data_IF_856424167641
#
_entry.id   IF_856424167641
#
_cell.length_a   1.000
_cell.length_b   1.000
_cell.length_c   1.000
_cell.angle_alpha   90.00
_cell.angle_beta   90.00
_cell.angle_gamma   90.00
#
_symmetry.space_group_name_H-M   'P 1'
#
loop_
_entity.id
_entity.type
_entity.pdbx_description
1 polymer ?
#
# COMPACT_ATOMS: atom_id res chain seq x y z
N UNK A 1 -19.41 11.13 -12.31
CA UNK A 1 -20.09 10.60 -11.32
C UNK A 1 -20.17 9.13 -11.01
N UNK A 2 -20.32 7.89 -12.25
CA UNK A 2 -20.48 7.11 -12.55
C UNK A 2 -19.15 6.49 -11.46
N UNK A 3 -18.14 7.15 -11.45
CA UNK A 3 -17.14 6.16 -10.38
C UNK A 3 -16.89 6.28 -9.38
N UNK A 4 -17.77 7.74 -8.59
CA UNK A 4 -17.71 7.89 -7.16
C UNK A 4 -18.99 6.95 -6.72
N UNK A 5 -19.93 6.81 -7.67
CA UNK A 5 -21.32 5.92 -7.11
C UNK A 5 -20.69 4.76 -7.26
N UNK A 6 -19.85 4.08 -8.32
CA UNK A 6 -19.68 2.62 -8.17
C UNK A 6 -18.57 2.44 -6.53
N UNK A 7 -17.84 3.37 -6.10
CA UNK A 7 -16.88 3.35 -5.03
C UNK A 7 -17.94 3.26 -4.19
N UNK A 8 -18.86 3.82 -3.71
CA UNK A 8 -19.68 4.14 -2.60
C UNK A 8 -20.47 3.02 -2.45
N UNK A 9 -20.91 2.32 -3.68
CA UNK A 9 -21.94 0.86 -3.87
C UNK A 9 -20.61 -0.04 -2.64
N UNK A 10 -19.73 -0.42 -3.73
CA UNK A 10 -18.16 -1.32 -2.92
C UNK A 10 -18.26 -0.99 -1.71
N UNK A 11 -17.58 0.02 -1.44
CA UNK A 11 -18.10 0.34 0.36
C UNK A 11 -18.94 0.10 0.88
N UNK A 12 -20.45 -0.20 0.60
CA UNK A 12 -21.40 0.08 0.89
C UNK A 12 -21.59 -2.04 1.13
N UNK A 13 -21.06 -2.45 0.56
CA UNK A 13 -21.29 -4.24 0.15
C UNK A 13 -20.03 -4.67 0.99
N UNK A 14 -18.79 -3.86 1.27
CA UNK A 14 -17.64 -4.61 2.36
C UNK A 14 -17.91 -4.24 3.50
N UNK A 15 -18.81 -2.51 4.00
CA UNK A 15 -19.57 -2.82 5.61
C UNK A 15 -20.69 -3.59 5.68
N UNK A 16 -21.10 -4.33 4.58
CA UNK A 16 -22.43 -5.20 5.35
C UNK A 16 -21.70 -6.29 5.71
N UNK A 17 -20.53 -6.63 4.53
CA UNK A 17 -20.05 -7.74 5.08
C UNK A 17 -19.24 -7.87 6.15
N UNK A 18 -18.90 -6.87 6.75
CA UNK A 18 -17.70 -6.93 7.89
C UNK A 18 -18.35 -6.79 9.61
N UNK A 19 -19.56 -5.90 9.03
CA UNK A 19 -20.43 -5.17 10.07
C UNK A 19 -22.18 -6.50 10.14
N UNK A 20 -21.91 -7.48 9.45
CA UNK A 20 -23.39 -8.24 9.81
C UNK A 20 -23.39 -8.80 10.98
N UNK A 21 -22.31 -8.63 12.16
CA UNK A 21 -22.74 -8.74 13.59
C UNK A 21 -23.82 -7.60 14.06
N UNK A 22 -24.31 -6.84 13.01
CA UNK A 22 -25.07 -5.82 13.90
C UNK A 22 -26.70 -5.87 13.47
N UNK A 23 -26.84 -6.46 12.52
CA UNK A 23 -28.05 -7.69 12.47
C UNK A 23 -28.93 -8.09 13.77
N UNK A 24 -29.93 -7.72 13.75
CA UNK A 24 -30.65 -7.73 14.76
C UNK A 24 -31.10 -9.52 15.56
N UNK A 25 -31.87 -9.79 13.61
CA UNK A 25 -32.28 -11.18 13.96
C UNK A 25 -31.59 -11.84 12.76
N UNK A 26 -31.75 -13.41 12.86
CA UNK A 26 -31.07 -14.02 11.63
C UNK A 26 -32.51 -13.93 10.12
N UNK A 27 -34.10 -13.80 10.81
CA UNK A 27 -34.98 -13.39 9.23
C UNK A 27 -33.84 -11.87 8.50
N UNK A 28 -33.80 -10.71 9.38
CA UNK A 28 -33.04 -9.62 8.94
C UNK A 28 -31.57 -9.77 8.44
N UNK A 29 -31.03 -10.53 8.81
CA UNK A 29 -29.67 -11.19 8.20
C UNK A 29 -29.92 -11.92 6.74
N UNK A 30 -30.74 -12.60 6.76
CA UNK A 30 -30.94 -13.17 5.46
C UNK A 30 -31.57 -12.40 4.45
N UNK A 31 -32.79 -11.64 5.01
CA UNK A 31 -33.14 -10.37 3.91
C UNK A 31 -32.05 -9.35 3.50
N UNK A 32 -31.26 -9.18 4.32
CA UNK A 32 -29.87 -8.08 3.63
C UNK A 32 -29.28 -8.99 2.71
N UNK A 33 -28.77 -10.25 2.86
CA UNK A 33 -27.82 -11.61 2.38
C UNK A 33 -28.76 -11.17 1.13
N UNK A 34 -30.41 -11.38 0.53
CA UNK A 34 -30.99 -10.94 -0.35
C UNK A 34 -31.15 -10.19 -1.29
N UNK A 35 -31.05 -9.12 -0.55
CA UNK A 35 -30.92 -7.40 -1.06
C UNK A 35 -29.82 -7.35 -1.56
N UNK A 36 -28.27 -7.36 -0.97
CA UNK A 36 -27.29 -7.27 -2.09
C UNK A 36 -26.94 -8.68 -3.03
N UNK A 37 -27.82 -9.46 -2.97
CA UNK A 37 -27.25 -10.46 -4.20
C UNK A 37 -28.43 -10.45 -5.01
N UNK A 38 -29.64 -9.61 -5.03
CA UNK A 38 -30.68 -9.04 -5.77
C UNK A 38 -29.90 -7.65 -6.42
N UNK A 39 -29.01 -6.46 -5.78
CA UNK A 39 -28.66 -5.53 -6.82
C UNK A 39 -27.23 -5.79 -7.13
N UNK A 40 -26.86 -6.67 -6.07
CA UNK A 40 -25.27 -6.93 -7.14
C UNK A 40 -25.05 -8.47 -7.57
N UNK A 41 -25.48 -9.59 -7.51
CA UNK A 41 -25.49 -10.58 -8.43
C UNK A 41 -26.41 -10.91 -9.77
N UNK A 42 -27.31 -10.05 -10.00
CA UNK A 42 -28.15 -9.94 -11.05
C UNK A 42 -27.60 -8.76 -12.17
N UNK A 43 -27.32 -9.52 -13.63
CA UNK A 43 -26.11 -8.12 -14.65
C UNK A 43 -27.17 -7.26 -14.66
N UNK A 44 -28.46 -6.77 -14.72
CA UNK A 44 -29.17 -5.97 -15.03
C UNK A 44 -29.09 -4.55 -13.97
N UNK A 45 -29.44 -5.11 -12.43
CA UNK A 45 -29.14 -3.73 -11.63
C UNK A 45 -27.12 -3.72 -11.79
N UNK A 46 -26.33 -4.53 -11.98
CA UNK A 46 -24.93 -4.21 -12.12
C UNK A 46 -24.35 -2.63 -12.97
N UNK A 47 -25.05 -3.27 -14.14
CA UNK A 47 -25.29 -2.39 -15.34
C UNK A 47 -25.99 -0.89 -15.24
N UNK A 48 -26.79 -1.10 -14.60
CA UNK A 48 -27.56 0.60 -13.82
C UNK A 48 -26.95 1.34 -13.06
N UNK A 49 -25.88 0.27 -11.79
CA UNK A 49 -24.89 1.11 -11.11
C UNK A 49 -23.72 1.39 -12.05
N UNK A 50 -23.01 0.42 -12.92
CA UNK A 50 -21.96 0.80 -13.44
C UNK A 50 -22.43 1.59 -14.51
N UNK A 51 -23.22 2.22 -15.01
CA UNK A 51 -23.65 2.81 -16.22
C UNK A 51 -23.07 2.74 -17.66
N UNK A 52 -23.05 1.21 -17.69
CA UNK A 52 -22.36 0.63 -18.92
C UNK A 52 -23.65 0.40 -19.94
N UNK A 53 -23.80 0.94 -21.30
CA UNK A 53 -24.49 0.52 -22.01
C UNK A 53 -25.14 -1.14 -21.95
N UNK A 54 -26.71 -1.34 -21.66
CA UNK A 54 -26.87 -2.52 -21.65
C UNK A 54 -26.48 -2.77 -23.32
N UNK A 55 -25.07 -3.39 -23.44
CA UNK A 55 -24.76 -4.45 -24.50
C UNK A 55 -25.63 -5.81 -24.02
N UNK A 56 -25.99 -6.19 -25.08
CA UNK A 56 -26.91 -7.30 -25.42
C UNK A 56 -26.05 -8.27 -25.52
N UNK A 57 -26.06 -9.89 -24.64
CA UNK A 57 -25.59 -10.96 -24.57
C UNK A 57 -25.30 -11.42 -26.13
N UNK A 58 -24.71 -10.81 -26.63
CA UNK A 58 -23.88 -11.94 -27.70
C UNK A 58 -22.56 -11.30 -28.49
N UNK A 59 -21.69 -11.28 -28.21
CA UNK A 59 -20.51 -11.55 -29.34
C UNK A 59 -18.87 -12.29 -28.54
N UNK A 60 -18.90 -13.52 -29.13
CA UNK A 60 -17.60 -14.17 -29.02
C UNK A 60 -16.65 -14.46 -28.31
N UNK A 61 -17.08 -15.65 -27.16
CA UNK A 61 -15.70 -16.12 -26.71
C UNK A 61 -15.03 -16.89 -27.90
N UNK A 62 -14.30 -16.12 -28.26
CA UNK A 62 -13.16 -17.31 -28.94
C UNK A 62 -12.11 -17.39 -28.40
N UNK A 63 -11.85 -18.02 -27.59
CA UNK A 63 -10.87 -18.80 -27.02
C UNK A 63 -9.51 -18.88 -27.85
N UNK A 64 -8.67 -18.49 -27.90
CA UNK A 64 -7.41 -18.90 -28.32
C UNK A 64 -6.56 -18.37 -27.10
N UNK A 65 -5.64 -19.24 -26.26
CA UNK A 65 -4.28 -18.31 -25.63
C UNK A 65 -3.52 -18.60 -26.20
N UNK A 66 -3.52 -16.97 -27.23
CA UNK A 66 -1.98 -16.48 -27.58
C UNK A 66 -1.91 -15.86 -26.23
N UNK A 67 -0.19 -16.23 -25.75
CA UNK A 67 -0.02 -15.93 -25.11
C UNK A 67 1.07 -14.79 -25.37
N UNK A 68 0.35 -13.66 -25.13
CA UNK A 68 1.25 -11.84 -25.57
C UNK A 68 1.67 -11.33 -24.45
N UNK A 69 3.40 -11.34 -24.44
CA UNK A 69 3.56 -11.27 -23.37
C UNK A 69 3.44 -9.85 -22.67
N UNK A 70 3.32 -10.00 -21.30
CA UNK A 70 2.97 -8.99 -20.86
C UNK A 70 3.80 -6.92 -21.02
N UNK A 71 4.72 -7.36 -21.77
CA UNK A 71 5.47 -6.27 -21.88
C UNK A 71 5.29 -5.42 -23.47
N UNK A 72 4.71 -6.08 -23.84
CA UNK A 72 4.28 -5.72 -25.20
C UNK A 72 2.94 -5.16 -25.66
N UNK A 73 2.06 -5.11 -24.70
CA UNK A 73 1.24 -3.98 -24.59
C UNK A 73 0.95 -2.62 -24.32
N UNK A 74 1.74 -2.13 -25.36
CA UNK A 74 2.19 -0.62 -25.64
C UNK A 74 0.86 0.36 -24.55
N UNK A 75 -0.16 0.00 -24.52
CA UNK A 75 -1.12 0.48 -23.54
C UNK A 75 -0.75 0.72 -21.73
N UNK A 76 -0.68 -0.54 -21.72
CA UNK A 76 -0.24 -0.85 -20.13
C UNK A 76 1.26 -0.12 -19.72
N UNK A 77 2.19 -0.04 -20.85
CA UNK A 77 3.10 0.95 -20.34
C UNK A 77 2.88 2.06 -19.79
N UNK A 78 2.22 3.40 -20.41
CA UNK A 78 2.09 4.18 -19.92
C UNK A 78 1.12 4.68 -18.96
N UNK A 79 -0.01 4.00 -18.57
CA UNK A 79 -0.07 3.97 -17.48
C UNK A 79 0.11 3.25 -16.10
N UNK A 80 1.37 2.26 -15.96
CA UNK A 80 2.71 1.61 -15.60
C UNK A 80 3.27 2.78 -14.89
N UNK A 81 3.89 3.56 -15.75
CA UNK A 81 4.91 4.50 -16.61
C UNK A 81 3.94 5.55 -15.32
N UNK A 82 2.54 5.94 -15.46
CA UNK A 82 2.37 7.04 -15.02
C UNK A 82 2.20 7.14 -13.14
N UNK A 83 1.99 5.94 -12.80
CA UNK A 83 1.48 5.41 -11.65
C UNK A 83 3.06 5.43 -11.00
N UNK A 84 3.89 4.98 -12.11
CA UNK A 84 5.27 5.03 -11.29
C UNK A 84 5.91 5.92 -11.50
N UNK A 85 5.99 7.12 -12.15
CA UNK A 85 6.49 8.54 -11.97
C UNK A 85 6.22 8.87 -10.42
N UNK A 86 4.77 8.89 -10.19
CA UNK A 86 4.49 9.39 -9.22
C UNK A 86 5.17 9.11 -8.00
N UNK A 87 5.13 7.90 -7.76
CA UNK A 87 6.04 7.16 -6.42
C UNK A 87 6.99 7.48 -6.52
N UNK A 88 8.02 7.25 -8.30
CA UNK A 88 9.79 7.31 -7.87
C UNK A 88 9.79 8.45 -8.10
N UNK A 89 9.42 9.90 -8.46
CA UNK A 89 9.90 11.18 -8.51
C UNK A 89 10.09 11.42 -6.82
N UNK A 90 8.78 10.91 -5.91
CA UNK A 90 8.44 11.03 -4.51
C UNK A 90 10.12 10.40 -3.41
N UNK A 91 10.63 9.19 -4.34
CA UNK A 91 11.63 8.32 -3.89
C UNK A 91 13.07 8.88 -4.70
N UNK A 92 13.27 9.24 -6.24
CA UNK A 92 14.26 9.44 -6.46
C UNK A 92 14.97 10.45 -5.94
N UNK A 93 14.35 11.33 -5.31
CA UNK A 93 15.46 12.56 -4.37
C UNK A 93 16.82 11.69 -3.43
N UNK A 94 16.37 11.35 -2.42
CA UNK A 94 16.99 10.36 -1.58
C UNK A 94 18.38 9.78 -1.91
N UNK A 95 18.35 8.97 -2.92
CA UNK A 95 19.50 7.68 -3.82
C UNK A 95 20.29 9.44 -4.55
N UNK A 96 19.70 10.03 -4.74
CA UNK A 96 20.26 11.22 -6.01
C UNK A 96 21.45 11.59 -4.87
N UNK A 97 20.74 12.48 -3.69
CA UNK A 97 21.69 13.03 -2.99
C UNK A 97 22.32 12.07 -2.08
N UNK A 98 22.78 10.71 -1.99
CA UNK A 98 23.40 9.94 -1.16
C UNK A 98 24.75 9.73 -2.39
N UNK A 99 24.34 9.65 -3.48
CA UNK A 99 25.39 9.55 -4.40
C UNK A 99 26.35 10.70 -4.58
N UNK A 100 25.49 12.10 -4.79
CA UNK A 100 26.06 12.85 -4.99
C UNK A 100 26.99 13.87 -3.54
N UNK A 101 26.35 13.30 -2.28
CA UNK A 101 27.14 13.37 -1.14
C UNK A 101 28.49 12.57 -1.02
N UNK A 102 28.25 11.62 -1.48
CA UNK A 102 29.11 10.24 -1.28
C UNK A 102 30.43 10.96 -2.68
N UNK A 103 30.16 11.12 -3.22
CA UNK A 103 31.18 11.78 -4.48
C UNK A 103 31.81 13.36 -3.84
N UNK A 104 31.19 14.23 -3.34
CA UNK A 104 31.22 15.37 -2.99
C UNK A 104 32.27 15.50 -1.70
N UNK A 105 32.07 14.34 -0.76
CA UNK A 105 32.57 14.27 0.35
C UNK A 105 33.90 13.22 0.98
N UNK A 106 34.39 12.76 -0.13
CA UNK A 106 35.44 11.39 -0.28
C UNK A 106 36.58 12.15 -0.36
N UNK A 107 37.31 11.61 0.38
CA UNK A 107 39.06 11.84 0.74
C UNK A 107 39.82 12.95 1.50
N UNK A 108 38.51 13.74 2.17
CA UNK A 108 38.70 14.29 3.49
C UNK A 108 37.86 14.14 4.91
N UNK A 109 38.32 14.75 5.80
CA UNK A 109 38.05 14.95 7.53
C UNK A 109 37.36 15.93 7.58
N UNK A 110 36.18 15.73 8.18
CA UNK A 110 35.34 16.55 8.56
C UNK A 110 35.24 17.57 9.93
N UNK A 111 35.15 16.37 10.90
CA UNK A 111 35.20 16.91 12.15
C UNK A 111 35.97 15.80 13.00
N UNK A 112 36.24 16.18 14.53
CA UNK A 112 36.68 15.14 15.64
C UNK A 112 35.18 15.25 16.85
N UNK A 113 34.86 14.27 16.50
CA UNK A 113 34.30 13.62 17.86
C UNK A 113 34.35 13.72 19.51
N UNK A 114 34.31 14.47 20.30
CA UNK A 114 34.17 14.61 21.64
C UNK A 114 34.22 13.56 22.46
N UNK A 115 33.99 12.20 22.39
CA UNK A 115 34.11 11.06 22.73
C UNK A 115 34.71 10.18 22.27
N UNK A 116 35.36 9.36 22.62
CA UNK A 116 36.18 8.05 22.40
C UNK A 116 35.18 6.89 21.88
N UNK A 117 35.41 6.51 20.09
CA UNK A 117 35.33 5.51 19.76
C UNK A 117 35.86 4.20 19.69
N UNK A 118 35.27 2.74 19.58
CA UNK A 118 35.82 1.59 19.75
C UNK A 118 36.93 1.26 18.08
N UNK A 119 37.41 0.63 17.90
CA UNK A 119 38.54 0.11 16.35
C UNK A 119 37.71 -0.21 15.45
N UNK A 120 36.83 -1.05 15.76
CA UNK A 120 35.75 -2.04 15.29
C UNK A 120 34.62 -0.86 14.37
N UNK A 121 34.52 0.45 14.48
CA UNK A 121 33.73 1.44 13.99
C UNK A 121 34.19 2.12 13.21
N UNK A 122 35.80 1.90 12.67
CA UNK A 122 36.67 2.49 12.03
C UNK A 122 36.52 2.56 10.24
N UNK A 123 35.99 0.95 9.84
CA UNK A 123 35.80 0.80 8.54
C UNK A 123 34.01 1.76 8.24
N UNK A 124 33.52 2.05 9.28
CA UNK A 124 31.82 2.61 9.15
C UNK A 124 32.41 3.98 9.04
N UNK A 125 32.99 5.07 9.56
CA UNK A 125 33.77 6.42 9.86
C UNK A 125 34.37 6.94 8.97
N UNK A 126 35.63 6.07 8.44
CA UNK A 126 36.94 6.31 7.65
C UNK A 126 36.62 5.87 6.42
N UNK A 127 35.15 4.97 6.14
CA UNK A 127 35.57 4.40 4.33
C UNK A 127 35.91 5.05 3.10
N UNK A 128 35.87 6.55 3.59
CA UNK A 128 35.85 7.14 2.42
C UNK A 128 37.68 7.68 2.21
N UNK A 129 38.87 7.18 3.39
CA UNK A 129 40.32 7.19 3.81
C UNK A 129 41.10 6.46 3.87
N UNK A 130 41.87 5.89 2.92
CA UNK A 130 43.33 5.07 3.22
C UNK A 130 44.00 5.54 3.95
N UNK A 131 44.11 5.80 5.46
CA UNK A 131 44.95 5.96 6.28
C UNK A 131 44.46 5.16 7.64
N UNK A 132 45.58 4.17 7.57
CA UNK A 132 45.59 3.44 9.10
C UNK A 132 45.99 3.84 10.26
N UNK A 133 47.06 4.88 10.52
CA UNK A 133 47.06 5.58 11.37
C UNK A 133 46.46 6.48 12.36
N UNK A 134 45.59 7.15 11.35
CA UNK A 134 44.58 7.58 11.92
C UNK A 134 43.63 7.14 13.20
N UNK A 135 43.23 8.48 14.03
CA UNK A 135 42.47 7.86 15.04
C UNK A 135 40.84 7.96 14.61
N UNK A 136 40.27 6.95 15.59
CA UNK A 136 38.54 6.74 14.93
C UNK A 136 38.00 7.89 15.72
N UNK A 137 38.77 8.76 16.45
CA UNK A 137 37.52 10.21 16.59
C UNK A 137 37.34 11.20 15.67
N UNK A 138 38.39 10.86 14.61
CA UNK A 138 37.95 11.34 13.50
C UNK A 138 37.33 10.53 12.36
N UNK A 139 36.20 11.48 11.75
CA UNK A 139 35.54 11.11 11.28
C UNK A 139 35.38 12.17 9.47
N UNK A 140 34.78 11.29 8.62
CA UNK A 140 34.86 11.38 7.28
C UNK A 140 33.97 12.49 6.91
N UNK A 141 33.33 13.18 5.82
CA UNK A 141 32.24 13.74 5.63
C UNK A 141 31.12 13.12 5.42
N UNK A 142 31.44 11.81 4.63
CA UNK A 142 30.19 10.78 4.24
C UNK A 142 29.81 9.89 5.35
N UNK A 143 30.24 9.80 6.48
CA UNK A 143 29.82 9.43 7.90
C UNK A 143 29.12 9.84 8.87
N UNK A 144 29.47 11.61 8.48
CA UNK A 144 28.65 12.77 8.98
C UNK A 144 27.49 13.08 8.50
N UNK A 145 27.73 12.69 7.00
CA UNK A 145 26.02 12.98 6.26
C UNK A 145 25.10 11.96 6.67
N UNK A 146 25.15 10.33 7.27
CA UNK A 146 24.89 9.49 7.46
C UNK A 146 24.63 9.38 8.80
N UNK A 147 24.89 10.06 9.98
CA UNK A 147 24.61 10.49 11.28
C UNK A 147 23.36 11.85 11.37
N UNK A 148 23.51 12.70 10.39
CA UNK A 148 22.69 13.73 10.42
C UNK A 148 21.42 12.43 9.42
N UNK A 149 21.75 12.19 8.86
CA UNK A 149 19.82 11.21 8.58
C UNK A 149 19.30 10.53 9.52
N UNK A 150 20.63 9.83 10.31
CA UNK A 150 18.95 8.80 11.16
C UNK A 150 19.18 9.99 12.18
N UNK A 151 19.25 10.91 12.48
CA UNK A 151 19.13 12.35 13.45
C UNK A 151 17.98 12.46 12.80
N UNK A 152 17.78 13.15 11.24
CA UNK A 152 16.34 13.82 10.69
C UNK A 152 15.30 13.26 10.61
N UNK A 153 15.49 11.63 10.89
CA UNK A 153 14.50 10.50 10.30
C UNK A 153 13.74 10.87 11.79
N UNK A 154 13.56 11.50 13.00
CA UNK A 154 12.91 10.87 13.98
C UNK A 154 12.47 12.37 13.52
N UNK A 155 13.37 13.84 13.48
CA UNK A 155 12.25 14.80 13.46
C UNK A 155 11.69 15.18 12.24
N UNK A 156 11.41 14.33 11.10
CA UNK A 156 10.42 14.04 10.07
C UNK A 156 9.38 13.68 10.39
N UNK A 157 9.05 12.46 11.28
CA UNK A 157 8.47 11.98 12.29
C UNK A 157 7.18 12.69 13.26
N UNK A 158 8.03 13.78 13.94
CA UNK A 158 7.53 14.92 14.34
C UNK A 158 7.12 16.02 14.00
N UNK A 159 7.87 16.68 12.81
CA UNK A 159 7.34 17.43 12.12
C UNK A 159 6.22 16.77 11.04
N UNK A 160 5.80 16.22 10.82
CA UNK A 160 4.72 15.09 9.63
C UNK A 160 3.73 15.49 10.63
N UNK A 161 3.72 14.55 12.04
CA UNK A 161 2.44 14.83 12.67
C UNK A 161 2.35 16.13 13.32
N UNK A 162 2.76 17.56 13.28
CA UNK A 162 2.46 18.31 13.44
C UNK A 162 1.77 19.28 12.30
N UNK A 163 2.68 19.59 10.66
CA UNK A 163 2.54 20.18 9.91
C UNK A 163 1.96 18.97 8.93
N UNK A 164 0.89 18.13 9.16
CA UNK A 164 0.67 16.76 7.95
C UNK A 164 1.66 16.94 6.90
N UNK A 165 2.91 16.99 6.72
CA UNK A 165 3.64 16.74 5.49
C UNK A 165 3.80 15.18 5.71
N UNK A 166 3.89 14.75 4.34
CA UNK A 166 5.21 13.40 3.80
C UNK A 166 6.20 13.52 4.72
N UNK A 167 6.54 12.20 5.13
CA UNK A 167 8.05 12.25 5.85
C UNK A 167 8.85 12.48 4.37
N UNK A 168 9.65 13.37 4.04
CA UNK A 168 10.74 13.27 3.30
C UNK A 168 12.28 12.38 3.07
N UNK A 169 12.34 12.20 4.16
CA UNK A 169 13.78 11.25 4.62
C UNK A 169 13.40 10.19 5.19
N UNK A 170 12.39 9.51 4.88
CA UNK A 170 12.25 8.04 4.87
C UNK A 170 13.38 7.04 4.22
N UNK A 171 13.81 5.93 4.51
CA UNK A 171 14.32 5.14 4.17
C UNK A 171 14.19 4.53 2.48
N UNK A 172 15.24 4.60 1.34
CA UNK A 172 14.71 4.11 -0.01
C UNK A 172 14.79 2.79 0.13
N UNK A 173 15.53 2.02 0.87
CA UNK A 173 15.80 1.11 0.66
C UNK A 173 14.46 -0.28 0.19
N UNK A 174 13.55 -0.06 1.66
CA UNK A 174 12.57 -0.82 2.08
C UNK A 174 11.34 -0.71 1.15
N UNK A 175 11.09 0.53 0.53
CA UNK A 175 10.17 1.16 0.07
C UNK A 175 10.52 0.83 -1.69
N UNK A 176 11.77 1.20 -2.26
CA UNK A 176 12.08 1.04 -3.37
C UNK A 176 12.45 -0.07 -4.19
N UNK A 177 13.07 -1.15 -3.54
CA UNK A 177 13.37 -2.20 -3.68
C UNK A 177 12.13 -3.22 -3.25
N UNK A 178 10.94 -2.93 -2.00
CA UNK A 178 9.34 -3.55 -2.22
C UNK A 178 8.76 -3.10 -3.98
N UNK A 179 9.02 -1.54 -4.49
CA UNK A 179 8.30 -1.30 -5.26
C UNK A 179 8.57 -1.69 -6.67
N UNK A 180 10.02 -2.02 -7.11
CA UNK A 180 10.85 -2.23 -7.83
C UNK A 180 10.39 -4.01 -8.47
N UNK A 181 10.96 -4.41 -7.51
CA UNK A 181 10.67 -6.07 -6.50
C UNK A 181 9.07 -6.47 -6.75
N UNK A 182 8.09 -5.50 -6.77
CA UNK A 182 7.03 -6.13 -6.91
C UNK A 182 6.28 -5.89 -8.62
N UNK A 183 7.28 -4.71 -9.02
CA UNK A 183 7.23 -4.21 -10.62
C UNK A 183 7.94 -5.45 -11.31
N UNK A 184 9.14 -5.42 -11.23
CA UNK A 184 9.53 -6.94 -11.70
C UNK A 184 9.16 -8.41 -11.31
N UNK A 185 8.80 -8.63 -10.54
CA UNK A 185 8.49 -9.88 -10.02
C UNK A 185 6.37 -10.13 -10.07
N UNK A 186 5.75 -8.89 -10.88
CA UNK A 186 4.32 -8.84 -11.28
C UNK A 186 4.37 -9.06 -12.80
N UNK A 187 5.31 -9.99 -12.96
CA UNK A 187 5.05 -11.13 -14.30
C UNK A 187 3.47 -12.48 -13.93
N UNK A 188 3.06 -11.73 -12.84
CA UNK A 188 2.12 -12.63 -12.12
C UNK A 188 1.34 -12.35 -11.25
N UNK A 189 -0.85 -12.39 -11.65
CA UNK A 189 -1.48 -12.55 -9.83
C UNK A 189 -0.97 -12.73 -8.79
N UNK A 190 -1.79 -11.74 -7.74
CA UNK A 190 -2.30 -12.10 -6.58
C UNK A 190 -1.05 -11.69 -5.64
N UNK A 191 -0.82 -10.92 -4.72
CA UNK A 191 -1.21 -10.86 -2.83
C UNK A 191 -0.03 -9.23 -2.87
N UNK A 192 -0.70 -8.36 -2.44
CA UNK A 192 -0.98 -6.98 -1.76
C UNK A 192 -2.07 -6.61 -1.93
N UNK A 193 -2.77 -6.65 -0.59
CA UNK A 193 -4.33 -5.47 -1.00
C UNK A 193 -3.71 -5.05 1.06
N UNK A 194 -3.15 -3.55 0.54
CA UNK A 194 -4.28 -2.13 1.78
C UNK A 194 -3.74 -1.19 1.14
N UNK A 195 -4.37 -0.18 0.91
CA UNK A 195 -4.25 1.21 1.24
C UNK A 195 -3.28 1.90 0.13
N UNK A 196 -3.82 2.45 -1.08
CA UNK A 196 -3.99 3.79 -1.05
C UNK A 196 -4.33 3.58 -3.03
N UNK A 197 -5.87 4.23 -3.17
CA UNK A 197 -6.08 4.63 -4.26
C UNK A 197 -5.28 5.92 -5.13
N UNK A 198 -5.13 5.96 -6.55
CA UNK A 198 -5.95 5.14 -7.08
C UNK A 198 -5.42 4.83 -8.93
N UNK A 199 -5.87 3.79 -9.57
CA UNK A 199 -5.35 3.60 -11.31
C UNK A 199 -4.23 2.51 -10.99
N UNK A 200 -3.79 1.16 -10.63
CA UNK A 200 -3.80 -0.14 -11.05
C UNK A 200 -4.79 -1.32 -10.82
N UNK A 201 -4.90 -1.55 -12.55
CA UNK A 201 -5.60 -2.77 -12.39
C UNK A 201 -6.86 -3.86 -11.99
N UNK A 202 -7.70 -2.74 -11.45
CA UNK A 202 -8.81 -2.98 -10.70
C UNK A 202 -9.38 -4.37 -11.15
N UNK A 203 -9.44 -5.07 -10.57
CA UNK A 203 -10.62 -5.83 -11.31
C UNK A 203 -11.74 -5.72 -11.52
N UNK A 204 -11.93 -6.05 -12.07
CA UNK A 204 -13.42 -5.15 -13.52
C UNK A 204 -14.49 -5.45 -11.95
N UNK A 205 -14.96 -4.32 -11.64
CA UNK A 205 -15.71 -3.70 -10.71
C UNK A 205 -17.36 -4.82 -10.56
N UNK A 206 -17.65 -5.14 -11.54
CA UNK A 206 -18.82 -6.13 -11.66
C UNK A 206 -17.98 -7.55 -11.22
N UNK A 207 -16.60 -7.88 -11.31
CA UNK A 207 -15.65 -9.03 -10.90
C UNK A 207 -16.16 -9.03 -9.06
N UNK A 208 -15.37 -7.82 -8.63
CA UNK A 208 -15.70 -7.40 -7.32
C UNK A 208 -16.67 -7.49 -6.38
N UNK A 209 -17.73 -6.79 -7.13
CA UNK A 209 -19.41 -7.14 -6.72
C UNK A 209 -20.09 -8.47 -6.56
N UNK A 210 -19.62 -9.49 -7.95
CA UNK A 210 -19.70 -10.79 -7.40
C UNK A 210 -19.33 -11.63 -6.55
N UNK A 211 -17.70 -11.65 -6.80
CA UNK A 211 -17.16 -12.01 -5.35
C UNK A 211 -17.40 -11.39 -3.97
N UNK A 212 -17.72 -10.52 -3.30
CA UNK A 212 -18.37 -10.00 -2.07
C UNK A 212 -19.73 -10.41 -1.89
N UNK A 213 -20.21 -10.69 -2.72
CA UNK A 213 -21.86 -10.80 -2.88
C UNK A 213 -21.80 -12.45 -2.34
N UNK A 214 -21.27 -13.13 -2.85
CA UNK A 214 -20.57 -14.71 -2.66
C UNK A 214 -20.55 -14.72 -1.46
N UNK A 215 -19.42 -14.01 -1.15
CA UNK A 215 -18.66 -13.92 0.10
C UNK A 215 -19.70 -13.75 1.08
N UNK A 216 -20.84 -12.86 1.09
CA UNK A 216 -22.16 -12.18 2.40
C UNK A 216 -22.64 -13.50 2.16
N UNK A 217 -22.91 -13.85 0.96
CA UNK A 217 -23.64 -15.36 1.18
C UNK A 217 -23.41 -16.55 2.16
N UNK A 218 -21.72 -16.65 2.37
CA UNK A 218 -21.53 -17.80 2.61
C UNK A 218 -21.42 -17.39 4.49
N UNK A 219 -21.60 -16.09 5.00
CA UNK A 219 -21.55 -15.89 6.42
C UNK A 219 -22.48 -16.28 6.70
N UNK A 220 -22.32 -16.82 8.06
CA UNK A 220 -23.14 -17.16 9.20
C UNK A 220 -23.82 -16.17 9.81
N UNK A 221 -25.17 -16.15 10.28
CA UNK A 221 -25.63 -15.07 11.33
C UNK A 221 -24.53 -15.19 12.57
N UNK A 222 -24.40 -14.00 13.04
CA UNK A 222 -23.72 -14.02 14.67
C UNK A 222 -24.30 -12.60 15.15
N UNK A 223 -25.48 -12.83 16.39
CA UNK A 223 -25.86 -11.58 16.55
C UNK A 223 -24.68 -11.12 17.94
N UNK A 224 -24.48 -9.71 17.50
CA UNK A 224 -24.00 -9.42 19.23
C UNK A 224 -24.99 -9.06 20.41
N UNK A 225 -26.68 -9.39 19.99
CA UNK A 225 -27.42 -9.68 21.28
C UNK A 225 -27.00 -10.35 21.81
N UNK A 226 -26.55 -11.73 21.66
CA UNK A 226 -26.75 -12.86 22.13
C UNK A 226 -25.67 -13.13 23.43
N UNK A 227 -26.03 -13.09 24.65
CA UNK A 227 -25.40 -13.58 26.11
C UNK A 227 -24.80 -11.51 26.62
N UNK A 228 -25.49 -10.55 25.51
CA UNK A 228 -25.26 -8.85 26.23
C UNK A 228 -25.58 -8.98 27.84
N UNK A 229 -26.84 -9.77 28.46
CA UNK A 229 -27.34 -9.49 29.90
C UNK A 229 -25.92 -10.26 30.60
N UNK A 230 -25.46 -11.57 30.42
CA UNK A 230 -24.36 -12.11 30.85
C UNK A 230 -23.10 -11.54 30.76
N UNK A 231 -22.75 -10.72 29.45
CA UNK A 231 -21.46 -9.46 29.46
C UNK A 231 -21.46 -8.32 30.06
N UNK A 232 -22.63 -8.19 30.04
CA UNK A 232 -23.21 -6.69 31.09
C UNK A 232 -23.17 -6.95 32.64
N UNK A 233 -23.50 -8.17 33.13
CA UNK A 233 -23.26 -8.45 34.39
C UNK A 233 -21.82 -8.86 34.90
N UNK A 234 -20.84 -9.24 33.90
CA UNK A 234 -19.75 -9.40 34.86
C UNK A 234 -18.86 -8.41 34.79
N UNK A 235 -19.37 -7.37 33.71
CA UNK A 235 -18.36 -6.42 33.75
C UNK A 235 -19.23 -5.49 35.10
N UNK A 236 -20.08 -5.43 35.54
CA UNK A 236 -20.74 -4.42 36.88
C UNK A 236 -20.67 -5.09 37.97
N UNK A 237 -19.88 -7.15 37.90
CA UNK A 237 -20.24 -8.05 39.23
C UNK A 237 -18.59 -7.99 39.52
N UNK A 238 -17.77 -6.59 39.35
CA UNK A 238 -15.99 -6.46 39.69
C UNK A 238 -16.03 -5.71 40.67
#
# INVERSE_FOLDING_TARGET
>A
MAKVREQQHLQKCAMTGQNGWTSLCDSEWEARKVNVFDQYGKNINLNTILEKPLEEENKNKLNSPTMINPFAQAGLNENLWEGMKGNLLNYLPQPILMFYMSYLFRGYIALKLPFTLTANFKPMFQSSIMTTDLDVSYVTGISWYFVNLLGVESLSKVFGSYFGMPSFFTKPEENLLESVSLILSSGGVQSQLQQAQPSFGQPKAEEVFRKQSKEIRIINFKSCLTNVEERFLKKFDN
#
